data_IF_617043465394
#
_entry.id   IF_617043465394
#
_cell.length_a   1.000
_cell.length_b   1.000
_cell.length_c   1.000
_cell.angle_alpha   90.00
_cell.angle_beta   90.00
_cell.angle_gamma   90.00
#
_symmetry.space_group_name_H-M   'P 1'
#
loop_
_entity.id
_entity.type
_entity.pdbx_description
1 polymer ?
#
# COMPACT_ATOMS: atom_id res chain seq x y z
N UNK A 1 -8.95 70.29 -20.73
CA UNK A 1 -7.57 69.82 -20.01
C UNK A 1 -8.56 68.28 -19.63
N UNK A 2 -9.82 67.75 -19.81
CA UNK A 2 -10.38 66.62 -19.78
C UNK A 2 -9.47 65.44 -20.27
N UNK A 3 -9.11 65.57 -21.99
CA UNK A 3 -8.60 64.47 -22.32
C UNK A 3 -7.58 63.67 -21.89
N UNK A 4 -7.11 64.34 -21.65
CA UNK A 4 -5.45 64.31 -20.99
C UNK A 4 -5.70 63.35 -19.76
N UNK A 5 -6.41 63.53 -18.53
CA UNK A 5 -7.13 62.80 -17.56
C UNK A 5 -7.41 61.70 -18.21
N UNK A 6 -8.06 61.60 -19.09
CA UNK A 6 -9.10 60.20 -19.08
C UNK A 6 -7.52 58.98 -19.78
N UNK A 7 -6.86 59.63 -20.85
CA UNK A 7 -6.00 58.64 -21.20
C UNK A 7 -4.71 58.23 -20.32
N UNK A 8 -4.45 59.36 -19.33
CA UNK A 8 -3.78 58.90 -18.35
C UNK A 8 -3.89 57.68 -17.48
N UNK A 9 -4.95 57.86 -17.21
CA UNK A 9 -5.90 56.92 -16.56
C UNK A 9 -6.31 55.33 -17.01
N UNK A 10 -6.48 55.43 -18.78
CA UNK A 10 -6.39 54.24 -19.27
C UNK A 10 -5.25 53.94 -19.63
N UNK A 11 -4.09 54.22 -19.50
CA UNK A 11 -2.50 53.82 -19.15
C UNK A 11 -2.09 53.57 -17.75
N UNK A 12 -2.73 54.02 -17.10
CA UNK A 12 -2.20 53.12 -16.11
C UNK A 12 -3.22 52.00 -15.39
N UNK A 13 -4.59 51.78 -15.96
CA UNK A 13 -5.06 50.45 -16.17
C UNK A 13 -4.95 49.40 -16.76
N UNK A 14 -4.12 49.57 -17.97
CA UNK A 14 -3.51 48.80 -18.92
C UNK A 14 -1.75 48.64 -18.30
N UNK A 15 -1.28 49.07 -17.69
CA UNK A 15 0.22 48.66 -17.09
C UNK A 15 -0.24 47.84 -15.81
N UNK A 16 -1.08 48.19 -15.14
CA UNK A 16 -1.60 47.53 -13.73
C UNK A 16 -1.92 46.42 -14.11
N UNK A 17 -2.77 46.17 -15.35
CA UNK A 17 -2.78 44.93 -15.52
C UNK A 17 -1.96 44.23 -16.64
N UNK A 18 -1.27 44.61 -17.01
CA UNK A 18 -0.27 43.75 -17.74
C UNK A 18 1.08 43.73 -16.61
N UNK A 19 1.20 44.59 -15.28
CA UNK A 19 2.17 44.08 -13.93
C UNK A 19 1.64 43.08 -13.07
N UNK A 20 -0.10 42.86 -13.20
CA UNK A 20 -1.00 41.90 -12.51
C UNK A 20 -0.66 40.53 -13.77
N UNK A 21 -0.94 40.21 -14.72
CA UNK A 21 -0.53 39.49 -15.29
C UNK A 21 0.82 39.00 -15.35
N UNK A 22 1.67 39.59 -15.61
CA UNK A 22 3.07 39.23 -15.33
C UNK A 22 3.32 38.84 -14.13
N UNK A 23 2.92 39.19 -12.82
CA UNK A 23 2.56 38.32 -11.29
C UNK A 23 2.47 37.42 -11.11
N UNK A 24 1.24 36.73 -11.91
CA UNK A 24 0.50 35.51 -11.90
C UNK A 24 1.06 34.74 -12.65
N UNK A 25 2.24 34.88 -14.27
CA UNK A 25 2.72 33.95 -14.87
C UNK A 25 4.06 33.64 -13.54
N UNK A 26 4.66 34.84 -13.14
CA UNK A 26 5.45 34.28 -12.60
C UNK A 26 5.20 33.48 -11.49
N UNK A 27 4.31 33.81 -10.87
CA UNK A 27 4.27 32.73 -9.48
C UNK A 27 3.67 31.50 -10.36
N UNK A 28 3.09 31.33 -11.66
CA UNK A 28 2.64 30.22 -12.37
C UNK A 28 3.84 29.16 -12.85
N UNK A 29 4.95 29.91 -13.16
CA UNK A 29 6.32 29.60 -13.13
C UNK A 29 6.89 29.04 -12.35
N UNK A 30 7.10 29.81 -11.23
CA UNK A 30 7.58 29.55 -10.04
C UNK A 30 6.94 27.83 -9.33
N UNK A 31 5.66 28.02 -9.46
CA UNK A 31 4.84 26.54 -8.95
C UNK A 31 5.27 25.70 -9.72
N UNK A 32 5.62 25.73 -10.99
CA UNK A 32 5.66 24.70 -12.56
C UNK A 32 7.35 24.17 -12.60
N UNK A 33 8.10 25.45 -11.80
CA UNK A 33 9.27 24.71 -11.77
C UNK A 33 10.36 24.63 -10.54
N UNK A 34 9.57 25.12 -9.31
CA UNK A 34 9.86 25.36 -8.14
C UNK A 34 9.14 23.41 -7.91
N UNK A 35 8.72 22.76 -7.91
CA UNK A 35 7.93 21.64 -7.90
C UNK A 35 9.04 20.47 -8.22
N UNK A 36 11.06 21.04 -7.68
CA UNK A 36 11.76 19.68 -7.28
C UNK A 36 10.66 19.39 -6.08
N UNK A 37 10.43 17.91 -6.46
CA UNK A 37 10.31 16.91 -5.69
C UNK A 37 11.55 16.56 -5.36
N UNK A 38 12.07 17.51 -4.24
CA UNK A 38 13.15 16.87 -3.35
C UNK A 38 12.88 15.21 -3.36
N UNK A 39 13.45 14.15 -4.15
CA UNK A 39 13.36 13.01 -3.16
C UNK A 39 14.32 13.34 -2.10
N UNK A 40 13.89 13.13 -1.41
CA UNK A 40 14.42 12.98 0.20
C UNK A 40 14.70 11.31 0.19
N UNK A 41 15.81 10.80 0.06
CA UNK A 41 16.43 9.31 0.06
C UNK A 41 16.84 9.72 1.43
N UNK A 42 15.25 9.63 1.77
CA UNK A 42 15.43 9.35 3.40
C UNK A 42 15.98 7.80 3.72
N UNK A 43 17.91 7.53 4.10
CA UNK A 43 17.98 6.15 4.11
C UNK A 43 17.19 5.51 5.00
N UNK A 44 16.54 6.15 5.60
CA UNK A 44 15.64 5.79 6.88
C UNK A 44 14.33 5.53 6.86
N UNK A 45 13.59 5.10 5.33
CA UNK A 45 12.38 5.13 5.50
C UNK A 45 11.71 3.69 5.63
N UNK A 46 11.69 3.90 6.70
CA UNK A 46 10.93 1.93 7.18
C UNK A 46 9.15 1.92 5.92
N UNK A 47 9.85 2.35 4.60
CA UNK A 47 8.44 2.15 4.07
C UNK A 47 9.07 1.22 2.86
N UNK A 48 8.71 0.05 2.34
CA UNK A 48 9.29 -1.01 1.43
C UNK A 48 7.85 -0.58 0.52
N UNK A 49 8.25 -0.69 -0.89
CA UNK A 49 7.43 -0.99 -2.03
C UNK A 49 7.50 -2.15 -2.96
N UNK A 50 8.63 -2.64 -2.68
CA UNK A 50 9.33 -3.97 -3.07
C UNK A 50 10.70 -4.32 -2.47
N UNK A 51 11.12 -5.35 -2.90
CA UNK A 51 12.27 -6.32 -1.88
C UNK A 51 13.60 -5.70 -3.51
N UNK A 52 14.75 -4.44 -3.08
CA UNK A 52 15.81 -4.20 -3.78
C UNK A 52 16.38 -5.76 -4.54
N UNK A 53 16.82 -6.55 -3.42
CA UNK A 53 17.43 -7.59 -3.71
C UNK A 53 16.55 -8.80 -3.48
N UNK A 54 15.20 -8.81 -3.69
CA UNK A 54 14.13 -9.90 -3.36
C UNK A 54 14.42 -11.23 -4.64
N UNK A 55 14.34 -12.38 -3.75
CA UNK A 55 14.71 -13.54 -4.48
C UNK A 55 13.38 -14.09 -5.06
N UNK A 56 12.28 -13.45 -4.83
CA UNK A 56 11.09 -14.06 -5.47
C UNK A 56 9.85 -12.99 -5.84
N UNK A 57 8.84 -13.33 -5.68
CA UNK A 57 7.41 -12.39 -5.61
C UNK A 57 6.46 -12.78 -4.07
N UNK A 58 6.24 -11.70 -3.45
CA UNK A 58 5.40 -11.61 -2.50
C UNK A 58 3.83 -11.23 -2.71
N UNK A 59 3.24 -12.13 -2.67
CA UNK A 59 1.92 -11.97 -2.67
C UNK A 59 1.08 -11.23 -1.39
N UNK A 60 0.83 -10.52 -1.27
CA UNK A 60 -0.06 -9.41 -0.50
C UNK A 60 -1.28 -9.54 -0.25
N UNK A 61 -1.95 -10.72 0.74
CA UNK A 61 -3.74 -10.09 0.88
C UNK A 61 -3.67 -9.11 2.44
N UNK A 62 -5.07 -8.30 1.90
CA UNK A 62 -5.06 -7.23 2.60
C UNK A 62 -6.83 -8.26 2.82
N UNK A 63 -6.84 -8.21 4.08
CA UNK A 63 -8.00 -9.01 4.69
C UNK A 63 -8.57 -8.13 5.70
N UNK A 64 -10.21 -7.99 5.41
CA UNK A 64 -11.29 -7.45 6.25
C UNK A 64 -12.35 -7.89 6.35
N UNK A 65 -12.72 -9.04 4.90
CA UNK A 65 -13.49 -9.67 5.13
C UNK A 65 -13.49 -10.85 4.39
N UNK A 66 -14.68 -11.72 3.87
CA UNK A 66 -14.36 -12.89 3.18
C UNK A 66 -13.62 -13.82 3.47
N UNK A 67 -13.93 -14.37 4.84
CA UNK A 67 -13.46 -15.74 5.49
C UNK A 67 -13.47 -16.87 4.34
N UNK A 68 -14.56 -16.94 3.73
CA UNK A 68 -14.73 -18.30 2.81
C UNK A 68 -13.55 -18.35 1.56
N UNK A 69 -13.27 -17.00 1.01
CA UNK A 69 -12.67 -16.75 0.28
C UNK A 69 -11.08 -17.06 0.34
N UNK A 70 -10.53 -16.25 2.00
CA UNK A 70 -9.43 -16.45 2.31
C UNK A 70 -9.49 -18.43 2.52
N UNK A 71 -10.48 -19.10 2.92
CA UNK A 71 -9.29 -20.33 3.12
C UNK A 71 -9.86 -21.35 1.82
N UNK A 72 -10.32 -20.84 0.64
CA UNK A 72 -9.93 -21.01 -0.56
C UNK A 72 -8.44 -20.82 -1.42
N UNK A 73 -8.33 -19.49 -1.11
CA UNK A 73 -6.73 -19.31 -1.42
C UNK A 73 -5.99 -19.80 -0.60
N UNK A 74 -6.34 -20.14 0.54
CA UNK A 74 -5.21 -20.66 1.41
C UNK A 74 -4.86 -22.19 0.59
N UNK A 75 -5.97 -23.16 -0.01
CA UNK A 75 -6.07 -24.32 -0.60
C UNK A 75 -5.40 -24.09 -1.64
N UNK A 76 -5.24 -22.87 -2.69
CA UNK A 76 -5.27 -23.00 -4.01
C UNK A 76 -3.44 -23.18 -4.03
N UNK A 77 -3.08 -21.59 -2.73
CA UNK A 77 -1.59 -21.56 -2.18
C UNK A 77 -0.88 -22.80 -1.68
N UNK A 78 -1.45 -23.95 -1.01
CA UNK A 78 -1.28 -24.85 -0.75
C UNK A 78 -0.40 -25.98 -1.78
N UNK A 79 -1.66 -25.97 -2.99
CA UNK A 79 -1.41 -26.90 -4.07
C UNK A 79 0.00 -26.69 -4.90
N UNK A 80 0.00 -24.91 -4.51
CA UNK A 80 1.32 -24.71 -5.43
C UNK A 80 2.53 -24.56 -4.67
N UNK A 81 2.06 -24.62 -3.58
CA UNK A 81 3.60 -24.95 -2.76
C UNK A 81 4.09 -23.66 -2.45
N UNK A 82 2.92 -22.29 -2.24
CA UNK A 82 3.59 -21.25 -2.69
C UNK A 82 3.39 -20.20 -0.95
N UNK A 83 3.49 -19.80 -0.28
CA UNK A 83 4.11 -18.79 1.18
C UNK A 83 3.31 -17.00 0.97
N UNK A 84 2.36 -17.11 1.43
CA UNK A 84 1.89 -15.45 1.31
C UNK A 84 1.99 -14.84 2.51
N UNK A 85 1.94 -13.76 1.94
CA UNK A 85 1.76 -12.94 3.68
C UNK A 85 0.80 -11.81 3.36
N UNK A 86 -0.16 -12.31 4.61
CA UNK A 86 -1.70 -11.66 5.25
C UNK A 86 -1.69 -10.73 6.03
N UNK A 87 -2.27 -9.36 5.49
CA UNK A 87 -1.96 -8.08 6.06
C UNK A 87 -3.50 -8.08 7.02
N UNK A 88 -3.72 -8.36 8.12
CA UNK A 88 -4.91 -8.73 8.19
C UNK A 88 -5.32 -7.62 9.57
N UNK A 89 -6.73 -7.08 9.31
CA UNK A 89 -7.66 -5.88 9.74
C UNK A 89 -7.93 -6.88 11.69
N UNK A 90 -7.51 -5.62 12.54
CA UNK A 90 -7.60 -6.70 13.83
C UNK A 90 -9.16 -6.82 14.12
N UNK A 91 -10.23 -6.00 13.49
CA UNK A 91 -11.61 -6.05 14.20
C UNK A 91 -12.34 -7.65 13.44
N UNK A 92 -11.66 -7.87 12.11
CA UNK A 92 -11.85 -8.99 11.56
C UNK A 92 -11.17 -10.40 12.18
N UNK A 93 -9.68 -10.02 12.68
CA UNK A 93 -9.49 -11.32 13.23
C UNK A 93 -10.23 -11.94 14.86
N UNK A 94 -10.68 -11.06 15.02
CA UNK A 94 -11.04 -11.02 16.28
C UNK A 94 -12.50 -11.66 16.09
N UNK A 95 -13.17 -11.62 15.36
CA UNK A 95 -14.27 -12.40 14.62
C UNK A 95 -14.28 -13.81 14.19
N UNK A 96 -12.64 -14.13 13.76
CA UNK A 96 -12.02 -15.00 12.73
C UNK A 96 -11.21 -15.45 13.41
N UNK A 97 -10.71 -15.57 14.44
CA UNK A 97 -9.62 -15.83 15.51
C UNK A 97 -8.83 -17.55 14.77
N UNK A 98 -9.92 -18.39 14.89
CA UNK A 98 -9.59 -19.63 14.33
C UNK A 98 -8.72 -19.56 12.42
N UNK A 99 -9.49 -18.74 12.05
CA UNK A 99 -8.94 -18.71 9.84
C UNK A 99 -7.22 -17.92 10.15
N UNK A 100 -7.38 -17.02 11.17
CA UNK A 100 -6.06 -16.70 11.48
C UNK A 100 -4.71 -17.65 12.08
N UNK A 101 -5.50 -18.10 12.95
CA UNK A 101 -4.74 -19.67 13.30
C UNK A 101 -4.26 -20.46 12.17
N UNK A 102 -5.48 -20.80 11.04
CA UNK A 102 -5.13 -21.94 9.97
C UNK A 102 -4.35 -21.00 8.82
N UNK A 103 -3.87 -19.58 8.72
CA UNK A 103 -3.66 -18.91 7.68
C UNK A 103 -2.12 -19.25 8.39
N UNK A 104 -1.75 -18.98 9.40
CA UNK A 104 -0.34 -19.08 10.24
C UNK A 104 0.36 -20.47 10.39
N UNK A 105 -0.66 -21.59 10.61
CA UNK A 105 -0.35 -23.38 10.85
C UNK A 105 -0.05 -23.51 9.61
N UNK A 106 -1.10 -22.99 8.40
CA UNK A 106 -0.16 -23.37 6.95
C UNK A 106 1.11 -22.71 6.54
N UNK A 107 1.68 -21.84 6.83
CA UNK A 107 2.93 -21.48 7.09
C UNK A 107 3.12 -20.15 6.23
N UNK A 108 1.85 -19.50 5.83
CA UNK A 108 1.57 -17.88 5.63
C UNK A 108 1.93 -16.89 6.75
N UNK A 109 2.93 -15.67 6.10
CA UNK A 109 3.49 -14.79 7.13
C UNK A 109 2.03 -13.68 7.35
N UNK A 110 2.05 -13.53 9.33
CA UNK A 110 0.29 -12.90 9.06
C UNK A 110 1.44 -11.18 9.61
N UNK A 111 0.77 -10.35 8.89
CA UNK A 111 1.17 -9.02 9.27
C UNK A 111 -0.19 -8.14 9.86
N UNK A 112 0.15 -6.83 9.94
CA UNK A 112 -0.92 -5.93 10.66
C UNK A 112 -1.48 -4.83 9.54
N UNK A 113 -3.12 -5.07 9.39
CA UNK A 113 -3.34 -3.98 8.29
C UNK A 113 -4.41 -2.64 9.05
N UNK A 114 -4.04 -2.44 10.56
CA UNK A 114 -4.64 -1.81 11.56
C UNK A 114 -6.20 -2.34 12.16
N UNK A 115 -6.12 -1.85 12.98
CA UNK A 115 -8.08 -2.09 14.04
C UNK A 115 -9.14 -2.08 13.02
N UNK A 116 -9.00 -1.06 12.74
CA UNK A 116 -10.76 -0.81 12.35
C UNK A 116 -10.81 0.09 10.96
N UNK A 117 -9.57 -0.13 9.67
CA UNK A 117 -9.59 0.10 8.64
C UNK A 117 -9.70 1.70 8.37
N UNK A 118 -8.97 2.57 9.51
CA UNK A 118 -8.61 4.03 9.31
C UNK A 118 -8.19 4.43 8.15
N UNK A 119 -8.30 6.31 8.03
CA UNK A 119 -7.52 6.22 7.21
C UNK A 119 -6.04 7.27 8.02
N UNK A 120 -5.25 6.10 7.56
CA UNK A 120 -4.01 6.45 8.99
C UNK A 120 -3.68 8.36 8.50
N UNK A 121 -3.47 8.12 7.24
CA UNK A 121 -2.91 9.70 6.93
C UNK A 121 -2.94 11.15 7.45
N UNK A 122 -4.33 10.88 8.44
CA UNK A 122 -5.41 11.92 8.87
C UNK A 122 -4.95 11.66 10.10
N UNK A 123 -4.52 10.86 10.61
CA UNK A 123 -4.28 10.74 11.85
C UNK A 123 -3.27 11.18 12.94
N UNK A 124 -3.34 11.60 13.93
CA UNK A 124 -1.88 12.07 15.23
C UNK A 124 -0.84 10.70 15.47
N UNK A 125 0.49 10.32 15.90
CA UNK A 125 0.91 9.73 16.51
C UNK A 125 0.05 9.28 17.46
N UNK A 126 -0.59 9.61 18.30
CA UNK A 126 -1.36 9.25 19.19
C UNK A 126 -2.41 7.94 19.12
N UNK A 127 -3.55 9.12 17.88
CA UNK A 127 -4.37 8.43 17.19
C UNK A 127 -3.92 6.74 16.51
N UNK A 128 -2.99 6.97 15.60
CA UNK A 128 -2.11 6.36 15.04
C UNK A 128 -1.56 4.80 16.14
N UNK A 129 -1.10 5.03 17.12
CA UNK A 129 -1.08 3.77 18.12
C UNK A 129 -2.27 3.15 18.45
N UNK A 130 -3.21 3.76 19.35
CA UNK A 130 -4.46 3.67 19.23
C UNK A 130 -4.88 2.65 18.12
N UNK A 131 -4.46 2.40 17.25
CA UNK A 131 -5.54 1.88 15.66
C UNK A 131 -4.22 0.60 15.52
N UNK A 132 -3.01 0.75 15.44
CA UNK A 132 -2.14 -0.39 14.97
C UNK A 132 -1.75 -1.21 16.28
N UNK A 133 -1.55 -0.42 17.53
CA UNK A 133 -0.86 -1.75 18.57
C UNK A 133 -2.31 -2.18 19.22
N UNK A 134 -3.63 -2.42 19.10
CA UNK A 134 -4.37 -3.50 19.31
C UNK A 134 -4.67 -4.45 18.44
N UNK A 135 -4.31 -4.11 16.95
CA UNK A 135 -4.65 -4.94 15.87
C UNK A 135 -2.88 -6.13 16.15
N UNK A 136 -1.62 -5.69 16.19
CA UNK A 136 -0.58 -6.40 16.70
C UNK A 136 -0.41 -7.04 17.68
N UNK A 137 -0.87 -6.50 18.83
CA UNK A 137 -1.28 -7.30 20.00
C UNK A 137 -2.10 -8.65 19.74
N UNK A 138 -2.81 -8.62 19.10
CA UNK A 138 -4.25 -9.23 18.91
C UNK A 138 -3.74 -10.17 18.23
N UNK A 139 -3.23 -10.04 17.02
CA UNK A 139 -2.10 -10.92 16.33
C UNK A 139 -1.36 -11.58 16.38
N UNK A 140 -0.29 -10.99 17.57
CA UNK A 140 0.96 -11.43 18.22
C UNK A 140 0.47 -12.81 19.27
N UNK A 141 -0.86 -12.85 20.18
CA UNK A 141 -1.52 -13.40 21.05
C UNK A 141 -2.30 -14.58 20.27
N UNK A 142 -3.23 -14.34 19.31
CA UNK A 142 -3.71 -15.37 18.25
C UNK A 142 -2.28 -16.64 17.57
N UNK A 143 -1.30 -15.91 16.96
CA UNK A 143 -0.24 -16.77 16.30
C UNK A 143 1.09 -17.21 17.52
N UNK A 144 0.75 -17.03 18.19
CA UNK A 144 2.55 -16.55 19.18
C UNK A 144 3.71 -16.35 18.85
N UNK A 145 3.28 -14.93 18.15
CA UNK A 145 4.78 -14.81 16.98
C UNK A 145 4.54 -13.01 17.58
N UNK A 146 6.34 -12.74 16.83
CA UNK A 146 5.90 -11.22 16.92
C UNK A 146 5.57 -10.34 15.24
N UNK A 147 5.11 -9.81 15.24
CA UNK A 147 4.08 -9.21 13.63
C UNK A 147 5.35 -8.41 13.91
N UNK A 148 6.01 -7.96 13.00
CA UNK A 148 7.04 -6.70 12.74
C UNK A 148 6.15 -6.00 11.29
N UNK A 149 5.31 -6.64 10.60
CA UNK A 149 4.69 -5.63 9.37
C UNK A 149 3.57 -4.94 9.46
N UNK A 150 3.67 -4.11 8.46
CA UNK A 150 2.24 -3.12 8.82
C UNK A 150 1.37 -2.56 7.43
N UNK A 151 0.47 -2.92 6.74
CA UNK A 151 0.03 -2.32 5.10
C UNK A 151 -0.43 -1.21 5.78
N UNK A 152 -0.67 -0.01 5.64
CA UNK A 152 -1.94 1.05 5.86
C UNK A 152 -3.21 0.71 4.87
N UNK A 153 -4.53 1.01 5.78
CA UNK A 153 -6.01 0.63 5.10
C UNK A 153 -5.65 2.13 4.19
N UNK A 154 -5.84 1.11 2.50
CA UNK A 154 -6.14 2.02 1.62
C UNK A 154 -4.85 2.68 1.12
N UNK A 155 -3.34 2.35 1.70
CA UNK A 155 -2.03 2.70 1.27
C UNK A 155 -1.95 3.96 1.83
N UNK A 156 -2.71 4.62 2.56
CA UNK A 156 -2.92 5.72 3.10
C UNK A 156 -2.51 5.96 4.52
N UNK A 157 -0.83 6.38 4.39
CA UNK A 157 0.22 6.82 5.84
C UNK A 157 0.59 8.84 5.81
N UNK A 158 1.04 9.14 6.57
CA UNK A 158 1.74 9.81 6.89
C UNK A 158 3.02 9.95 7.18
N UNK A 159 3.83 10.70 8.10
CA UNK A 159 4.91 11.15 9.06
C UNK A 159 4.51 10.48 10.48
N UNK A 160 2.99 10.99 11.18
CA UNK A 160 2.97 10.33 12.41
C UNK A 160 2.72 8.89 11.77
N UNK A 161 1.83 8.28 11.46
CA UNK A 161 1.93 6.68 10.75
C UNK A 161 3.41 6.07 10.95
N UNK A 162 4.42 6.95 10.24
CA UNK A 162 6.19 6.34 10.41
C UNK A 162 6.41 6.54 11.42
N UNK A 163 5.78 7.27 12.57
CA UNK A 163 6.54 7.31 13.95
C UNK A 163 5.57 6.51 14.48
N UNK A 164 4.75 6.49 14.53
CA UNK A 164 3.90 5.40 15.39
C UNK A 164 4.39 4.05 15.13
N UNK A 165 4.33 3.76 13.65
CA UNK A 165 5.22 2.22 13.52
C UNK A 165 6.82 2.06 13.76
N UNK A 166 7.33 3.08 13.97
CA UNK A 166 8.74 3.10 14.16
C UNK A 166 8.99 2.88 16.12
N UNK A 167 8.03 3.39 16.63
CA UNK A 167 7.83 3.46 17.68
C UNK A 167 7.31 1.91 18.68
N UNK A 168 6.73 1.11 17.66
CA UNK A 168 6.56 0.08 17.62
C UNK A 168 7.47 -1.20 16.64
N UNK A 169 8.56 -0.81 16.45
CA UNK A 169 9.52 -1.98 15.33
C UNK A 169 8.68 -2.34 14.19
N UNK A 170 7.85 -1.72 13.88
CA UNK A 170 7.03 -1.89 12.46
C UNK A 170 7.53 -1.42 11.43
N UNK A 171 7.93 -2.41 10.20
CA UNK A 171 7.87 -1.94 8.79
C UNK A 171 6.73 -1.30 7.83
N UNK A 172 6.80 0.01 7.36
CA UNK A 172 5.41 -0.19 6.47
C UNK A 172 5.90 -0.72 5.18
N UNK A 173 4.76 -1.63 4.90
CA UNK A 173 4.58 -2.11 3.38
C UNK A 173 3.54 -1.61 2.94
N UNK A 174 4.19 -1.07 1.22
CA UNK A 174 3.13 -0.85 0.78
C UNK A 174 3.43 -2.25 -0.67
N UNK A 175 3.30 -1.57 -1.66
CA UNK A 175 3.21 -2.21 -2.80
C UNK A 175 3.39 -1.68 -4.37
N UNK A 176 4.48 -2.79 -5.36
CA UNK A 176 4.84 -2.40 -6.81
C UNK A 176 3.56 -2.43 -7.42
N UNK A 177 2.83 -3.17 -6.94
CA UNK A 177 1.66 -3.88 -8.46
C UNK A 177 0.00 -4.13 -7.32
N UNK A 178 -0.76 -3.39 -7.93
CA UNK A 178 -1.92 -3.33 -7.52
C UNK A 178 -2.97 -3.90 -8.37
N UNK A 179 -3.38 -5.32 -8.29
CA UNK A 179 -4.27 -5.87 -9.35
C UNK A 179 -5.71 -5.07 -8.89
N UNK A 180 -5.91 -4.07 -8.02
CA UNK A 180 -7.31 -3.24 -8.39
C UNK A 180 -8.49 -4.32 -8.20
N UNK A 181 -8.66 -5.52 -7.38
CA UNK A 181 -9.31 -6.57 -7.59
C UNK A 181 -10.76 -6.29 -6.85
N UNK A 182 -10.30 -5.29 -5.76
CA UNK A 182 -11.56 -4.86 -5.01
C UNK A 182 -12.21 -4.01 -5.89
N UNK A 183 -12.27 -3.44 -6.83
CA UNK A 183 -12.76 -2.31 -7.72
C UNK A 183 -13.63 -3.14 -8.73
N UNK A 184 -12.37 -3.71 -9.79
CA UNK A 184 -12.71 -4.31 -10.73
C UNK A 184 -13.16 -6.18 -10.68
N UNK A 185 -13.96 -6.32 -11.15
CA UNK A 185 -14.44 -7.98 -10.54
C UNK A 185 -14.17 -8.63 -12.02
N UNK A 186 -13.24 -8.51 -12.61
CA UNK A 186 -12.37 -9.09 -13.40
C UNK A 186 -11.11 -9.79 -13.69
N UNK A 187 -11.45 -11.09 -13.65
CA UNK A 187 -10.17 -11.93 -13.71
C UNK A 187 -9.36 -11.96 -14.80
N UNK A 188 -9.12 -11.31 -16.05
CA UNK A 188 -8.23 -11.12 -16.74
C UNK A 188 -7.33 -9.88 -16.80
N UNK A 189 -7.85 -9.37 -16.03
CA UNK A 189 -7.46 -7.24 -15.54
C UNK A 189 -6.67 -8.09 -14.22
N UNK A 190 -7.19 -8.73 -13.08
CA UNK A 190 -6.28 -9.55 -12.16
C UNK A 190 -5.01 -9.95 -12.56
N UNK A 191 -5.20 -11.03 -13.45
CA UNK A 191 -4.38 -11.68 -13.80
C UNK A 191 -2.63 -10.86 -14.69
N UNK A 192 -3.58 -9.58 -15.72
CA UNK A 192 -2.73 -9.22 -16.38
C UNK A 192 -1.59 -7.91 -15.77
N UNK A 193 -2.32 -7.17 -14.40
CA UNK A 193 -1.91 -6.55 -13.67
C UNK A 193 -1.15 -7.52 -12.35
N UNK A 194 -1.36 -8.03 -12.21
CA UNK A 194 -0.26 -9.55 -11.33
C UNK A 194 1.04 -9.42 -11.75
N UNK A 195 0.78 -10.22 -13.54
CA UNK A 195 2.13 -10.57 -14.21
C UNK A 195 2.33 -9.82 -15.04
N UNK A 196 2.49 -8.93 -16.01
CA UNK A 196 2.68 -8.31 -16.76
C UNK A 196 4.30 -7.69 -16.31
N UNK A 197 5.12 -8.21 -17.27
CA UNK A 197 6.62 -8.33 -16.80
C UNK A 197 6.80 -7.98 -15.29
N UNK A 198 6.20 -9.13 -14.81
CA UNK A 198 6.38 -9.24 -13.21
C UNK A 198 8.06 -9.97 -13.13
N UNK A 199 9.00 -9.31 -12.12
CA UNK A 199 9.98 -9.82 -11.70
C UNK A 199 10.26 -9.76 -10.27
N UNK A 200 11.27 -10.79 -9.89
CA UNK A 200 11.63 -10.79 -8.35
C UNK A 200 11.19 -9.47 -7.16
N UNK A 201 11.65 -9.65 -6.22
CA UNK A 201 11.28 -8.47 -5.30
C UNK A 201 9.88 -7.87 -5.44
N UNK A 202 9.11 -7.78 -6.38
CA UNK A 202 7.93 -7.47 -6.12
C UNK A 202 6.89 -7.97 -4.89
N UNK A 203 6.21 -6.76 -5.17
CA UNK A 203 5.01 -6.84 -4.13
C UNK A 203 3.83 -6.75 -4.84
N UNK A 204 2.87 -7.85 -4.66
CA UNK A 204 1.68 -7.84 -5.71
C UNK A 204 0.34 -7.39 -4.66
N UNK A 205 0.17 -6.67 -4.17
CA UNK A 205 -2.02 -6.22 -3.28
C UNK A 205 -2.46 -6.99 -4.27
N UNK A 206 -3.06 -7.90 -3.10
CA UNK A 206 -4.82 -8.39 -3.68
C UNK A 206 -5.39 -8.24 -2.27
N UNK A 207 -6.64 -9.01 -2.79
CA UNK A 207 -7.65 -8.93 -1.22
C UNK A 207 -8.82 -10.52 -1.97
N UNK A 208 -9.41 -10.82 -0.79
CA UNK A 208 -9.63 -12.19 -0.64
C UNK A 208 -11.25 -11.94 -1.51
N UNK A 209 -11.60 -11.77 -3.02
CA UNK A 209 -12.09 -11.57 -3.51
C UNK A 209 -12.14 -12.47 -4.55
N UNK A 210 -13.73 -13.38 -4.94
CA UNK A 210 -14.05 -14.08 -6.06
C UNK A 210 -13.34 -14.08 -7.20
N UNK A 211 -12.96 -12.66 -7.76
CA UNK A 211 -12.38 -12.58 -8.78
C UNK A 211 -10.71 -13.13 -8.73
N UNK A 212 -10.29 -12.69 -7.35
CA UNK A 212 -9.11 -13.42 -6.67
C UNK A 212 -8.63 -14.36 -6.77
N UNK A 213 -9.81 -15.09 -6.38
CA UNK A 213 -9.67 -16.59 -5.96
C UNK A 213 -9.85 -17.37 -7.33
N UNK A 214 -10.75 -16.74 -8.02
CA UNK A 214 -10.15 -17.54 -10.07
C UNK A 214 -9.43 -16.78 -10.58
N UNK A 215 -8.29 -15.93 -10.22
CA UNK A 215 -7.14 -15.42 -10.82
C UNK A 215 -6.23 -16.11 -10.23
N UNK A 216 -5.80 -16.46 -9.53
CA UNK A 216 -5.00 -17.11 -8.50
C UNK A 216 -4.04 -18.18 -9.09
N UNK A 217 -4.94 -19.53 -9.58
CA UNK A 217 -4.28 -20.38 -10.21
C UNK A 217 -3.33 -20.09 -11.24
N UNK A 218 -3.68 -19.31 -12.37
CA UNK A 218 -3.18 -19.09 -13.23
C UNK A 218 -2.27 -17.68 -13.25
N UNK A 219 -2.16 -16.65 -12.11
CA UNK A 219 -1.02 -15.91 -11.63
C UNK A 219 0.08 -17.16 -11.14
N UNK A 220 -0.23 -18.01 -10.30
CA UNK A 220 0.76 -18.76 -9.30
C UNK A 220 1.44 -19.88 -10.34
N UNK A 221 0.48 -20.55 -11.61
CA UNK A 221 1.28 -20.90 -13.17
C UNK A 221 2.44 -19.75 -13.71
N UNK A 222 2.04 -18.97 -14.06
CA UNK A 222 2.70 -17.49 -14.69
C UNK A 222 3.96 -17.63 -13.85
N UNK A 223 3.87 -17.61 -12.20
CA UNK A 223 5.01 -17.43 -11.32
C UNK A 223 6.18 -18.51 -11.83
N UNK A 224 5.49 -19.79 -11.53
CA UNK A 224 6.39 -20.96 -11.78
C UNK A 224 7.08 -21.06 -13.19
N UNK A 225 6.02 -21.07 -13.64
CA UNK A 225 6.29 -21.33 -15.88
C UNK A 225 7.58 -20.19 -15.99
N UNK A 226 7.88 -19.15 -15.40
CA UNK A 226 8.64 -17.83 -15.52
C UNK A 226 9.94 -18.03 -14.48
N UNK A 227 10.12 -19.21 -14.20
CA UNK A 227 11.38 -19.66 -12.79
C UNK A 227 11.06 -18.44 -11.49
N UNK A 228 9.88 -17.71 -11.58
CA UNK A 228 9.74 -17.30 -10.08
C UNK A 228 9.28 -17.86 -8.91
N UNK A 229 9.69 -17.70 -7.73
CA UNK A 229 8.86 -18.48 -6.82
C UNK A 229 8.34 -17.18 -5.88
N UNK A 230 6.87 -17.90 -5.43
CA UNK A 230 6.33 -17.54 -4.28
C UNK A 230 7.12 -17.22 -3.24
N UNK A 231 6.86 -15.70 -1.97
CA UNK A 231 7.65 -15.92 -0.75
C UNK A 231 6.96 -15.10 -0.03
N UNK A 232 7.28 -15.46 1.28
CA UNK A 232 6.61 -14.16 2.11
C UNK A 232 7.25 -12.76 1.94
N UNK A 233 6.62 -11.48 2.57
CA UNK A 233 6.95 -9.92 2.18
C UNK A 233 8.44 -10.20 3.10
N UNK A 234 8.86 -10.57 4.62
CA UNK A 234 10.08 -10.99 4.83
C UNK A 234 11.26 -11.01 4.61
N UNK A 235 10.89 -13.03 4.36
CA UNK A 235 11.42 -13.04 3.17
C UNK A 235 12.63 -13.04 1.78
N UNK A 236 11.09 -12.48 1.42
CA UNK A 236 12.10 -11.11 0.38
C UNK A 236 12.74 -9.79 0.64
N UNK A 237 12.41 -9.52 1.81
CA UNK A 237 13.50 -8.21 2.82
C UNK A 237 14.72 -9.02 2.93
N UNK A 238 14.92 -10.35 3.27
CA UNK A 238 16.02 -10.61 3.34
C UNK A 238 16.21 -10.99 5.32
N UNK A 239 14.86 -11.85 5.75
CA UNK A 239 14.83 -12.27 7.21
C UNK A 239 14.80 -13.65 6.51
#
# INVERSE_FOLDING_TARGET
>A
MFRGKLLKNKIITVVTNLVLVAVVCAVSLIGFFGGNAVAVSNENSNVYYKAENGTGVSLMFNVYEHTDNVLEILDILGEYQAEATFFIGGSWADDNVDCVREIFKRGHEIASHGYFHKDHSRMSVEANLEEIRPSVKLLNMICNTEITLFAPPSGAFGEATLNACASLDLRVIMWSRDTIDWRDKDTKLIYSRATKNLTKGEFVLMHPTDSTVAALPEILTYIRDNGLSVVTVSHNLGE
#
